data_IF_682871039847
#
_entry.id   IF_682871039847
#
_cell.length_a   1.000
_cell.length_b   1.000
_cell.length_c   1.000
_cell.angle_alpha   90.00
_cell.angle_beta   90.00
_cell.angle_gamma   90.00
#
_symmetry.space_group_name_H-M   'P 1'
#
loop_
_entity.id
_entity.type
_entity.pdbx_description
1 polymer ?
#
# COMPACT_ATOMS: atom_id res chain seq x y z
N UNK A 1 14.61 11.31 -32.03
CA UNK A 1 13.47 9.66 -32.17
C UNK A 1 13.49 9.07 -31.26
N UNK A 2 12.57 8.64 -30.37
CA UNK A 2 13.20 7.48 -29.21
C UNK A 2 12.56 6.01 -29.97
N UNK A 3 13.46 5.30 -30.46
CA UNK A 3 13.43 3.95 -30.53
C UNK A 3 12.53 2.85 -29.75
N UNK A 4 12.89 3.37 -28.86
CA UNK A 4 12.22 2.21 -28.07
C UNK A 4 10.71 2.16 -27.80
N UNK A 5 10.21 1.31 -28.21
CA UNK A 5 8.65 0.92 -28.52
C UNK A 5 8.13 1.19 -26.94
N UNK A 6 7.77 1.88 -26.81
CA UNK A 6 6.44 2.02 -25.13
C UNK A 6 5.46 1.04 -25.46
N UNK A 7 5.69 0.03 -24.52
CA UNK A 7 4.38 -0.88 -24.17
C UNK A 7 3.57 -0.17 -23.66
N UNK A 8 1.89 -0.45 -24.19
CA UNK A 8 0.70 0.09 -23.48
C UNK A 8 0.86 -0.51 -22.37
N UNK A 9 0.19 0.21 -21.14
CA UNK A 9 0.04 -0.15 -19.74
C UNK A 9 -0.68 -1.05 -19.39
N UNK A 10 -0.90 -2.35 -19.48
CA UNK A 10 -1.13 -3.66 -19.28
C UNK A 10 -2.93 -3.21 -18.09
N UNK A 11 -3.78 -3.32 -18.74
CA UNK A 11 -4.88 -3.23 -17.51
C UNK A 11 -4.98 -3.85 -16.71
N UNK A 12 -5.21 -4.28 -15.43
CA UNK A 12 -5.34 -5.17 -14.41
C UNK A 12 -6.44 -5.62 -14.50
N UNK A 13 -6.64 -6.89 -14.93
CA UNK A 13 -8.10 -7.56 -14.57
C UNK A 13 -8.76 -8.21 -13.11
N UNK A 14 -9.63 -7.51 -13.36
CA UNK A 14 -10.93 -7.66 -11.87
C UNK A 14 -10.41 -8.82 -11.10
N UNK A 15 -10.40 -9.02 -10.43
CA UNK A 15 -10.08 -10.52 -9.19
C UNK A 15 -11.56 -11.16 -9.62
N UNK A 16 -11.64 -12.11 -10.21
CA UNK A 16 -12.61 -13.13 -10.30
C UNK A 16 -13.91 -13.37 -9.13
N UNK A 17 -13.31 -13.55 -7.66
CA UNK A 17 -13.38 -13.43 -6.74
C UNK A 17 -14.65 -12.50 -5.83
N UNK A 18 -13.92 -11.08 -6.00
CA UNK A 18 -14.41 -10.10 -5.69
C UNK A 18 -14.65 -9.07 -6.70
N UNK A 19 -14.76 -9.34 -7.76
CA UNK A 19 -14.25 -8.47 -9.27
C UNK A 19 -13.71 -6.71 -8.78
N UNK A 20 -12.64 -7.10 -7.55
CA UNK A 20 -11.66 -5.70 -7.20
C UNK A 20 -10.41 -5.29 -8.23
N UNK A 21 -10.12 -4.74 -8.45
CA UNK A 21 -8.96 -3.86 -8.96
C UNK A 21 -7.59 -4.23 -8.02
N UNK A 22 -8.20 -3.61 -6.98
CA UNK A 22 -6.99 -3.79 -5.58
C UNK A 22 -6.29 -5.24 -5.50
N UNK A 23 -7.26 -6.11 -5.13
CA UNK A 23 -6.60 -7.69 -5.09
C UNK A 23 -6.11 -7.91 -5.96
N UNK A 24 -5.86 -8.26 -7.02
CA UNK A 24 -4.79 -8.20 -7.60
C UNK A 24 -3.92 -7.73 -7.91
N UNK A 25 -3.54 -6.81 -7.63
CA UNK A 25 -2.69 -5.64 -7.15
C UNK A 25 -1.52 -6.69 -6.08
N UNK A 26 -2.52 -6.76 -5.01
CA UNK A 26 -2.07 -7.08 -3.77
C UNK A 26 -1.26 -8.74 -4.07
N UNK A 27 -1.79 -9.41 -5.09
CA UNK A 27 -1.66 -10.75 -5.17
C UNK A 27 -0.20 -10.68 -5.57
N UNK A 28 -0.01 -9.49 -6.45
CA UNK A 28 1.09 -9.44 -7.44
C UNK A 28 1.98 -8.71 -6.98
N UNK A 29 2.14 -8.10 -5.79
CA UNK A 29 2.74 -7.68 -4.95
C UNK A 29 3.38 -8.44 -3.61
N UNK A 30 2.59 -9.53 -2.86
CA UNK A 30 3.38 -10.57 -2.37
C UNK A 30 3.51 -11.42 -2.29
N UNK A 31 3.43 -11.83 -3.50
CA UNK A 31 3.81 -13.18 -4.62
C UNK A 31 5.30 -13.15 -4.48
N UNK A 32 5.78 -14.25 -4.11
CA UNK A 32 7.60 -14.63 -4.51
C UNK A 32 7.71 -15.66 -5.49
N UNK A 33 8.60 -15.34 -6.07
CA UNK A 33 9.34 -16.35 -7.08
C UNK A 33 7.98 -17.29 -8.15
N UNK A 34 6.81 -16.37 -8.38
CA UNK A 34 6.44 -16.34 -9.59
C UNK A 34 4.84 -17.44 -9.23
N UNK A 35 5.04 -17.87 -7.59
CA UNK A 35 4.00 -18.72 -7.15
C UNK A 35 2.50 -17.48 -6.61
N UNK A 36 1.92 -17.81 -7.67
CA UNK A 36 0.64 -17.12 -7.43
C UNK A 36 -0.27 -17.52 -6.68
N UNK A 37 -0.98 -18.72 -7.35
CA UNK A 37 -1.67 -19.33 -6.48
C UNK A 37 -2.01 -19.47 -5.03
N UNK A 38 -0.88 -19.83 -4.67
CA UNK A 38 -0.09 -19.71 -2.97
C UNK A 38 -0.65 -18.03 -2.69
N UNK A 39 -0.25 -17.14 -3.07
CA UNK A 39 -0.34 -15.75 -2.70
C UNK A 39 -1.82 -15.55 -2.75
N UNK A 40 -2.45 -16.01 -3.87
CA UNK A 40 -4.17 -15.98 -3.89
C UNK A 40 -4.85 -16.56 -2.97
N UNK A 41 -4.10 -17.64 -2.08
CA UNK A 41 -4.15 -18.37 -1.22
C UNK A 41 -4.32 -17.72 0.08
N UNK A 42 -3.55 -17.14 0.49
CA UNK A 42 -3.31 -16.27 1.53
C UNK A 42 -3.87 -14.93 1.46
N UNK A 43 -4.07 -14.36 0.40
CA UNK A 43 -5.34 -13.54 0.43
C UNK A 43 -6.71 -13.91 1.00
N UNK A 44 -7.00 -14.88 -0.09
CA UNK A 44 -8.51 -15.25 0.18
C UNK A 44 -8.85 -15.69 1.63
N UNK A 45 -7.66 -16.75 2.21
CA UNK A 45 -7.94 -17.21 3.30
C UNK A 45 -7.85 -15.73 4.41
N UNK A 46 -7.21 -14.38 4.28
CA UNK A 46 -7.24 -13.34 5.34
C UNK A 46 -8.42 -12.42 5.20
N UNK A 47 -9.07 -12.77 3.98
CA UNK A 47 -10.19 -11.97 3.76
C UNK A 47 -11.05 -12.70 4.58
N UNK A 48 -11.68 -14.05 4.59
CA UNK A 48 -12.30 -15.26 4.70
C UNK A 48 -12.60 -14.83 6.41
N UNK A 49 -11.42 -14.54 7.08
CA UNK A 49 -10.94 -14.46 8.39
C UNK A 49 -11.44 -13.27 8.59
N UNK A 50 -11.26 -12.01 7.81
CA UNK A 50 -12.41 -10.30 8.12
C UNK A 50 -13.60 -11.03 8.29
N UNK A 51 -14.06 -11.57 7.17
CA UNK A 51 -15.92 -12.20 7.44
C UNK A 51 -16.38 -12.75 8.45
N UNK A 52 -15.54 -13.59 9.22
CA UNK A 52 -15.81 -14.40 10.33
C UNK A 52 -15.37 -13.32 12.11
N UNK A 53 -14.84 -12.24 11.60
CA UNK A 53 -14.36 -11.30 12.98
C UNK A 53 -15.30 -10.21 12.65
N UNK A 54 -15.80 -9.47 11.31
CA UNK A 54 -16.18 -8.24 11.48
C UNK A 54 -17.66 -8.47 10.82
N UNK A 55 -18.27 -7.80 11.90
CA UNK A 55 -20.24 -8.12 10.92
C UNK A 55 -20.11 -7.28 9.55
N UNK A 56 -19.21 -6.42 9.11
CA UNK A 56 -19.15 -5.56 7.89
C UNK A 56 -18.93 -6.33 6.53
N UNK A 57 -19.48 -6.12 5.29
CA UNK A 57 -18.55 -6.68 4.38
C UNK A 57 -17.21 -6.68 4.08
N UNK A 58 -16.68 -8.04 4.09
CA UNK A 58 -15.04 -8.30 4.16
C UNK A 58 -14.15 -7.14 3.22
N UNK A 59 -14.89 -6.87 1.99
CA UNK A 59 -14.73 -5.72 1.14
C UNK A 59 -14.39 -4.68 1.58
N UNK A 60 -15.44 -4.17 2.21
CA UNK A 60 -15.71 -2.71 2.57
C UNK A 60 -14.58 -2.25 3.45
N UNK A 61 -14.48 -3.14 4.74
CA UNK A 61 -13.23 -3.07 5.76
C UNK A 61 -11.77 -3.49 5.00
N UNK A 62 -11.60 -4.33 3.75
CA UNK A 62 -10.46 -4.29 3.44
C UNK A 62 -10.19 -2.50 2.28
N UNK A 63 -11.35 -2.53 1.63
CA UNK A 63 -10.96 -0.71 1.23
C UNK A 63 -10.48 -0.15 2.06
N UNK A 64 -11.51 0.16 3.29
CA UNK A 64 -11.15 1.43 4.75
C UNK A 64 -9.65 1.39 5.30
N UNK A 65 -9.35 0.24 5.15
CA UNK A 65 -7.93 -0.50 5.60
C UNK A 65 -6.58 0.51 4.67
N UNK A 66 -6.91 -0.39 3.50
CA UNK A 66 -5.97 0.17 2.37
C UNK A 66 -6.41 2.08 2.44
N UNK A 67 -7.91 2.95 2.13
CA UNK A 67 -8.20 4.05 2.57
C UNK A 67 -6.89 4.48 3.48
N UNK A 68 -7.24 3.93 4.45
CA UNK A 68 -6.55 4.74 5.74
C UNK A 68 -4.87 4.87 5.71
N UNK A 69 -4.25 3.57 5.21
CA UNK A 69 -3.08 3.51 4.65
C UNK A 69 -2.52 4.37 3.68
N UNK A 70 -3.11 4.43 2.99
CA UNK A 70 -3.11 5.78 1.56
C UNK A 70 -2.69 7.25 2.52
N UNK A 71 -1.18 7.60 1.94
CA UNK A 71 -0.31 8.76 2.11
C UNK A 71 -0.57 9.81 1.01
N UNK A 72 -1.34 10.95 1.32
CA UNK A 72 -1.64 12.14 0.38
C UNK A 72 -0.55 13.15 0.66
N UNK A 73 0.68 12.94 1.39
CA UNK A 73 1.77 13.79 0.90
C UNK A 73 2.99 12.76 1.10
N UNK A 74 4.58 12.69 0.22
CA UNK A 74 5.42 12.09 0.56
C UNK A 74 6.50 12.85 0.19
N UNK A 75 8.08 12.78 0.80
CA UNK A 75 8.76 13.59 0.68
C UNK A 75 10.27 13.05 -0.17
N UNK A 76 10.41 13.62 -0.82
CA UNK A 76 11.23 13.77 -2.14
C UNK A 76 12.70 14.41 -2.20
N UNK A 77 13.96 13.69 -1.77
CA UNK A 77 15.29 14.24 -2.12
C UNK A 77 15.44 15.23 -3.25
N UNK A 78 15.47 16.58 -3.05
CA UNK A 78 16.34 17.32 -4.64
C UNK A 78 17.52 17.96 -4.30
N UNK A 79 18.42 18.14 -4.98
CA UNK A 79 19.73 18.43 -5.07
C UNK A 79 19.60 20.09 -5.72
N UNK A 80 19.61 20.89 -4.74
CA UNK A 80 19.85 22.45 -5.40
C UNK A 80 21.24 23.31 -4.88
N UNK A 81 21.70 23.78 -5.41
CA UNK A 81 23.16 24.48 -5.42
C UNK A 81 24.14 23.18 -4.39
N UNK A 82 24.73 22.14 -4.98
CA UNK A 82 25.31 21.09 -3.77
C UNK A 82 24.46 20.65 -2.54
N UNK A 83 23.61 20.98 -2.15
CA UNK A 83 23.02 20.85 -1.08
C UNK A 83 21.94 19.30 -1.30
N UNK A 84 21.74 18.94 -0.48
CA UNK A 84 20.02 17.73 -0.86
C UNK A 84 19.37 18.27 -0.05
N UNK A 85 18.17 18.53 -0.12
CA UNK A 85 16.48 19.00 0.04
C UNK A 85 15.99 18.21 0.29
N UNK A 86 15.15 17.30 1.39
CA UNK A 86 13.64 17.02 1.38
C UNK A 86 12.43 18.04 1.20
N UNK A 87 12.07 17.81 0.08
CA UNK A 87 11.26 18.78 -0.55
C UNK A 87 9.03 17.65 -0.18
N UNK A 88 8.47 18.34 0.25
CA UNK A 88 7.41 17.71 0.10
C UNK A 88 6.86 17.87 -1.13
N UNK A 89 6.17 16.60 -1.61
CA UNK A 89 5.19 16.47 -2.74
C UNK A 89 3.66 15.50 -2.66
N UNK A 90 2.99 16.21 -3.13
CA UNK A 90 1.47 15.64 -2.89
C UNK A 90 1.36 13.94 -3.74
N UNK A 91 1.31 13.11 -3.30
CA UNK A 91 1.10 11.76 -4.08
C UNK A 91 -0.43 11.88 -4.93
N UNK A 92 0.63 11.70 -6.06
CA UNK A 92 -0.63 10.95 -6.99
C UNK A 92 -1.78 9.61 -6.89
N UNK A 93 -2.81 9.44 -7.04
CA UNK A 93 -3.64 8.04 -6.49
C UNK A 93 -3.14 7.31 -6.85
N UNK A 94 -2.66 6.65 -7.81
CA UNK A 94 -2.08 5.71 -8.66
C UNK A 94 -0.59 5.14 -7.64
N UNK A 95 0.25 6.47 -7.00
CA UNK A 95 1.20 6.02 -6.63
C UNK A 95 0.95 5.60 -4.69
N UNK A 96 -0.09 6.23 -4.15
CA UNK A 96 -0.76 6.53 -3.25
C UNK A 96 -1.43 4.80 -2.68
N UNK A 97 -1.71 4.75 -4.14
CA UNK A 97 -2.35 3.10 -3.30
C UNK A 97 -0.81 2.13 -3.78
N UNK A 98 -0.46 2.42 -5.00
CA UNK A 98 0.47 1.30 -4.42
C UNK A 98 2.01 1.30 -2.97
N UNK A 99 1.71 2.62 -2.62
CA UNK A 99 2.54 2.74 -1.73
C UNK A 99 1.82 1.79 -0.44
N UNK A 100 0.61 2.10 -0.40
CA UNK A 100 -0.77 1.75 0.71
C UNK A 100 -0.13 0.02 0.40
N UNK A 101 -0.15 -0.08 -0.55
CA UNK A 101 0.07 -1.92 -0.44
C UNK A 101 1.64 -2.41 -0.02
N UNK A 102 2.13 -1.79 -0.72
CA UNK A 102 3.83 -1.90 -0.03
C UNK A 102 3.83 -2.23 1.37
N UNK A 103 3.26 -1.12 2.10
CA UNK A 103 3.41 -0.55 3.80
C UNK A 103 2.48 -1.83 4.25
N UNK A 104 1.50 -1.87 3.76
CA UNK A 104 0.58 -3.04 4.49
C UNK A 104 1.68 -4.26 4.24
N UNK A 105 1.66 -4.52 2.86
CA UNK A 105 2.73 -5.85 2.73
C UNK A 105 3.87 -6.51 4.19
N UNK A 106 4.78 -4.70 4.18
CA UNK A 106 6.13 -5.43 4.87
C UNK A 106 5.70 -4.40 6.33
N UNK A 107 4.83 -4.36 6.62
CA UNK A 107 3.99 -4.05 7.99
C UNK A 107 3.47 -5.87 8.50
N UNK A 108 2.90 -6.74 7.60
CA UNK A 108 2.42 -7.91 7.89
C UNK A 108 3.33 -8.85 8.01
N UNK A 109 4.47 -8.49 7.35
CA UNK A 109 6.09 -9.56 7.41
C UNK A 109 6.46 -9.36 8.42
N UNK A 110 6.83 -7.93 9.44
CA UNK A 110 7.40 -7.54 10.56
C UNK A 110 6.17 -8.76 11.38
N UNK A 111 5.36 -9.20 11.60
CA UNK A 111 4.23 -9.25 12.61
C UNK A 111 4.78 -10.70 13.27
N UNK A 112 4.68 -11.26 14.39
CA UNK A 112 5.34 -12.38 15.05
C UNK A 112 4.26 -13.52 14.70
N UNK A 113 3.06 -12.85 13.98
CA UNK A 113 1.77 -14.39 13.91
C UNK A 113 2.43 -15.42 13.38
N UNK A 114 1.65 -16.60 13.46
CA UNK A 114 2.10 -17.85 12.63
C UNK A 114 2.11 -17.92 11.34
N UNK A 115 1.01 -17.64 10.43
CA UNK A 115 1.03 -17.66 8.79
C UNK A 115 0.92 -16.68 8.83
N UNK A 116 1.06 -16.32 7.29
CA UNK A 116 1.20 -14.70 6.35
C UNK A 116 -0.23 -14.45 6.65
N UNK A 117 -0.63 -14.88 6.50
CA UNK A 117 -2.55 -14.71 6.26
C UNK A 117 -3.36 -14.21 7.53
N UNK A 118 -2.70 -14.92 8.40
CA UNK A 118 -2.67 -14.30 10.02
C UNK A 118 -2.27 -12.70 10.23
N UNK A 119 -0.99 -12.45 9.43
CA UNK A 119 -0.23 -11.29 9.58
C UNK A 119 -1.08 -10.67 9.08
N UNK A 120 -1.72 -11.27 7.81
CA UNK A 120 -2.19 -10.13 6.88
C UNK A 120 -3.12 -9.49 7.60
N UNK A 121 -4.03 -10.80 8.17
CA UNK A 121 -5.49 -10.09 8.47
C UNK A 121 -5.56 -9.16 9.65
N UNK A 122 -4.98 -9.73 10.56
CA UNK A 122 -4.57 -8.90 11.50
C UNK A 122 -3.99 -7.23 11.45
N UNK A 123 -3.37 -7.05 10.16
CA UNK A 123 -2.61 -5.64 10.24
C UNK A 123 -3.77 -5.16 9.36
N UNK A 124 -4.21 -5.88 8.62
CA UNK A 124 -5.68 -4.78 7.76
C UNK A 124 -6.68 -4.60 8.83
N UNK A 125 -6.91 -5.73 9.92
CA UNK A 125 -7.83 -5.63 10.59
C UNK A 125 -7.49 -3.91 12.42
N UNK A 126 -6.05 -3.48 11.94
CA UNK A 126 -5.41 -3.02 13.11
C UNK A 126 -5.99 -1.51 12.34
N UNK A 127 -5.31 -1.66 10.80
CA UNK A 127 -5.49 -0.38 10.04
C UNK A 127 -6.85 -0.04 9.43
N UNK A 128 -7.94 -0.57 9.76
CA UNK A 128 -9.30 -0.96 9.62
C UNK A 128 -9.50 0.46 10.53
N UNK A 129 -8.87 -0.41 12.20
CA UNK A 129 -9.24 0.71 12.98
C UNK A 129 -8.37 1.81 13.31
N UNK A 130 -7.50 1.97 12.37
CA UNK A 130 -6.60 3.29 12.62
C UNK A 130 -5.11 2.89 13.05
N UNK A 131 -4.57 1.63 13.66
CA UNK A 131 -3.79 1.21 14.19
C UNK A 131 -2.76 0.30 13.45
N UNK A 132 -1.62 -0.16 14.43
CA UNK A 132 -0.56 -0.98 12.94
C UNK A 132 0.28 -0.42 12.44
N UNK A 133 1.28 -1.03 12.20
CA UNK A 133 2.38 -0.49 11.69
C UNK A 133 2.62 0.56 10.53
N UNK A 134 1.80 -0.40 9.70
CA UNK A 134 1.47 0.32 8.54
C UNK A 134 0.58 2.11 8.61
N UNK A 135 0.00 1.95 9.49
CA UNK A 135 -0.65 3.30 9.80
C UNK A 135 0.54 4.25 10.36
N UNK A 136 1.03 3.91 11.31
CA UNK A 136 2.46 4.52 11.94
C UNK A 136 3.16 4.84 10.58
N UNK A 137 3.78 3.85 10.09
CA UNK A 137 4.55 4.49 8.66
C UNK A 137 3.90 5.79 7.90
N UNK A 138 3.04 5.62 7.61
CA UNK A 138 1.93 6.77 7.19
C UNK A 138 2.01 8.03 7.85
N UNK A 139 2.08 8.10 8.92
CA UNK A 139 2.41 9.54 9.52
C UNK A 139 3.31 9.95 9.91
N UNK A 140 4.55 8.85 10.21
CA UNK A 140 6.21 9.09 10.02
C UNK A 140 5.93 9.67 9.06
N UNK A 141 5.51 9.63 7.80
CA UNK A 141 5.66 9.91 6.20
C UNK A 141 5.13 11.19 5.94
N UNK A 142 4.11 11.90 6.57
CA UNK A 142 3.49 12.90 6.94
C UNK A 142 3.89 13.99 7.75
N UNK A 143 4.49 13.66 8.81
CA UNK A 143 5.19 14.02 9.70
C UNK A 143 6.96 15.10 9.32
N UNK A 144 6.97 13.70 8.67
CA UNK A 144 8.62 13.94 7.94
C UNK A 144 8.11 15.22 6.71
N UNK A 145 7.17 15.03 6.06
CA UNK A 145 6.53 16.23 5.28
C UNK A 145 6.13 17.25 5.42
N UNK A 146 5.54 17.80 6.90
CA UNK A 146 5.34 18.68 8.09
C UNK A 146 6.68 19.75 8.57
N UNK A 147 6.99 18.47 8.82
CA UNK A 147 8.35 19.18 9.13
C UNK A 147 9.48 19.42 7.85
N UNK A 148 9.50 19.12 6.83
CA UNK A 148 9.91 20.03 5.68
C UNK A 148 9.38 20.60 4.43
N UNK A 149 8.13 21.17 5.25
CA UNK A 149 7.11 22.16 4.44
C UNK A 149 8.01 23.69 4.54
N UNK A 150 8.90 24.15 4.82
CA UNK A 150 9.58 25.46 4.56
C UNK A 150 10.67 25.07 3.27
N UNK A 151 10.87 23.95 2.78
CA UNK A 151 11.10 23.72 1.78
C UNK A 151 10.63 22.99 0.14
N UNK A 152 9.16 23.31 0.41
CA UNK A 152 7.83 23.02 -0.65
C UNK A 152 8.42 23.81 -1.54
N UNK A 153 8.81 25.27 -1.60
CA UNK A 153 8.79 26.35 -3.03
C UNK A 153 10.19 25.69 -3.73
N UNK A 154 11.14 24.14 -3.40
CA UNK A 154 11.58 23.81 -4.45
C UNK A 154 11.13 23.00 -5.12
N UNK A 155 9.64 22.62 -5.23
CA UNK A 155 8.92 21.81 -5.70
C UNK A 155 9.10 22.37 -7.23
N UNK A 156 8.69 21.61 -7.81
CA UNK A 156 9.18 21.65 -9.45
C UNK A 156 7.55 21.09 -10.17
#
# INVERSE_FOLDING_TARGET
MSRKKTQPKKNVTPDPKFNSTIIPKLINSIMYDGKKTVAEKIIYEAIDKIKTKSKDEPLNVFNEAINNIKPTVEVRSRRVGGATYQVPVEVRAKRSQALAIRWLIDASRKRKDKTMSDKLFNEIFDAYNNKGSSIKKKEDTHKMAESNKAFAHYRW
#
